data_IF_190758082112
#
_entry.id   IF_190758082112
#
_cell.length_a   1.000
_cell.length_b   1.000
_cell.length_c   1.000
_cell.angle_alpha   90.00
_cell.angle_beta   90.00
_cell.angle_gamma   90.00
#
_symmetry.space_group_name_H-M   'P 1'
#
loop_
_entity.id
_entity.type
_entity.pdbx_description
1 polymer ?
#
# COMPACT_ATOMS: atom_id res chain seq x y z
N UNK A 1 55.46 -22.36 10.43
CA UNK A 1 54.46 -21.29 10.56
C UNK A 1 53.48 -21.77 11.14
N UNK A 2 53.05 -21.37 12.09
CA UNK A 2 51.95 -22.13 13.17
C UNK A 2 50.46 -21.31 12.31
N UNK A 3 49.62 -21.86 11.97
CA UNK A 3 48.35 -21.45 11.58
C UNK A 3 47.52 -20.63 12.34
N UNK A 4 47.24 -19.14 11.70
CA UNK A 4 46.45 -18.41 11.95
C UNK A 4 44.93 -19.00 12.32
N UNK A 5 44.85 -19.50 13.51
CA UNK A 5 43.34 -19.83 14.24
C UNK A 5 42.47 -18.32 13.63
N UNK A 6 41.25 -18.54 13.21
CA UNK A 6 40.75 -17.13 13.13
C UNK A 6 40.21 -17.05 14.73
N UNK A 7 40.36 -15.94 15.26
CA UNK A 7 39.96 -15.61 16.39
C UNK A 7 38.51 -15.55 16.68
N UNK A 8 37.52 -15.77 17.58
CA UNK A 8 36.07 -16.24 17.87
C UNK A 8 35.44 -14.44 17.67
N UNK A 9 34.45 -14.19 16.86
CA UNK A 9 33.73 -13.52 17.06
C UNK A 9 32.90 -12.94 18.69
N UNK A 10 33.43 -12.25 18.82
CA UNK A 10 32.24 -11.60 20.56
C UNK A 10 30.97 -11.75 19.84
N UNK A 11 30.46 -12.42 21.11
CA UNK A 11 29.18 -12.43 20.95
C UNK A 11 28.30 -11.13 20.64
N UNK A 12 26.75 -10.95 19.70
CA UNK A 12 26.47 -9.83 19.77
C UNK A 12 26.09 -9.38 20.83
N UNK A 13 26.33 -7.51 20.88
CA UNK A 13 25.91 -7.22 22.27
C UNK A 13 24.19 -6.67 22.22
N UNK A 14 23.69 -7.04 22.97
CA UNK A 14 22.28 -6.87 22.90
C UNK A 14 21.96 -4.81 22.25
N UNK A 15 21.57 -4.96 21.46
CA UNK A 15 21.29 -3.53 21.01
C UNK A 15 19.88 -2.69 21.87
N UNK A 16 20.63 -1.84 22.58
CA UNK A 16 19.23 -0.95 23.82
C UNK A 16 17.97 -0.79 23.04
N UNK A 17 16.98 -0.74 23.23
CA UNK A 17 15.85 -0.22 22.91
C UNK A 17 15.84 1.33 23.02
N UNK A 18 14.99 1.78 21.77
CA UNK A 18 14.73 3.49 21.86
C UNK A 18 13.87 4.11 22.69
N UNK A 19 14.03 4.70 22.93
CA UNK A 19 12.83 5.70 23.80
C UNK A 19 12.00 6.01 22.61
N UNK A 20 10.52 5.69 23.58
CA UNK A 20 9.36 5.97 22.52
C UNK A 20 9.06 7.80 22.31
N UNK A 21 9.41 8.13 23.42
CA UNK A 21 9.36 9.81 23.54
C UNK A 21 10.75 10.37 22.70
N UNK A 22 11.32 9.51 22.19
CA UNK A 22 12.37 10.41 21.28
C UNK A 22 11.92 9.63 20.01
N UNK A 23 10.55 8.63 20.00
CA UNK A 23 10.49 8.50 17.96
C UNK A 23 9.85 9.40 17.82
N UNK A 24 9.38 9.47 16.41
CA UNK A 24 9.41 10.57 15.37
C UNK A 24 7.28 9.92 15.08
N UNK A 25 6.50 10.85 15.18
CA UNK A 25 4.94 10.73 14.88
C UNK A 25 4.98 9.89 14.11
N UNK A 26 3.43 9.44 13.91
CA UNK A 26 3.72 8.33 12.71
C UNK A 26 3.49 9.00 11.37
N UNK A 27 2.95 10.04 11.28
CA UNK A 27 3.06 10.90 10.20
C UNK A 27 3.97 11.21 9.79
N UNK A 28 5.67 11.14 10.50
CA UNK A 28 6.50 11.49 10.06
C UNK A 28 7.61 10.36 9.99
N UNK A 29 7.13 9.54 10.98
CA UNK A 29 7.83 8.14 10.75
C UNK A 29 7.17 7.03 9.17
N UNK A 30 6.03 7.27 8.66
CA UNK A 30 5.47 6.93 7.30
C UNK A 30 6.05 7.60 6.09
N UNK A 31 6.74 8.66 6.43
CA UNK A 31 7.43 9.38 5.35
C UNK A 31 8.65 9.03 4.65
N UNK A 32 9.15 8.36 5.37
CA UNK A 32 10.55 7.90 5.26
C UNK A 32 10.58 5.98 4.91
N UNK A 33 11.20 5.54 4.06
CA UNK A 33 11.48 4.46 3.88
C UNK A 33 11.79 3.64 5.01
N UNK A 34 11.76 2.11 5.47
CA UNK A 34 10.86 1.48 4.44
C UNK A 34 8.85 1.64 4.16
N UNK A 35 9.05 1.97 2.70
CA UNK A 35 7.38 2.09 2.69
C UNK A 35 6.88 0.45 2.53
N UNK A 36 5.76 -0.02 3.17
CA UNK A 36 5.06 -1.51 3.16
C UNK A 36 3.86 -1.11 2.44
N UNK A 37 3.60 -1.93 1.75
CA UNK A 37 2.08 -1.92 0.76
C UNK A 37 1.74 -3.28 0.98
N UNK A 38 0.29 -3.44 0.96
CA UNK A 38 -0.12 -4.96 1.55
C UNK A 38 -1.48 -4.90 0.41
N UNK A 39 -1.66 -5.66 -0.75
CA UNK A 39 -2.83 -5.78 -1.31
C UNK A 39 -3.71 -7.11 -1.25
N UNK A 40 -4.83 -7.05 -0.86
CA UNK A 40 -5.48 -7.99 -0.53
C UNK A 40 -6.86 -8.36 -1.35
N UNK A 41 -7.25 -9.45 -2.25
CA UNK A 41 -8.55 -9.06 -3.43
C UNK A 41 -9.44 -10.54 -2.95
N UNK A 42 -10.71 -10.23 -2.24
CA UNK A 42 -11.72 -10.69 -1.98
C UNK A 42 -12.88 -10.50 -2.60
N UNK A 43 -13.90 -10.28 -2.22
CA UNK A 43 -15.12 -9.71 -2.27
C UNK A 43 -14.63 -8.32 -3.20
N UNK A 44 -13.44 -7.52 -2.68
CA UNK A 44 -13.44 -6.70 -2.93
C UNK A 44 -11.60 -6.18 -3.13
N UNK A 45 -10.68 -5.07 -3.67
CA UNK A 45 -9.17 -5.01 -3.73
C UNK A 45 -9.10 -4.16 -2.47
N UNK A 46 -8.58 -4.26 -1.37
CA UNK A 46 -8.38 -3.61 -0.37
C UNK A 46 -6.66 -3.15 -0.41
N UNK A 47 -6.22 -2.17 -0.62
CA UNK A 47 -4.51 -2.11 -0.62
C UNK A 47 -4.37 -0.88 0.74
N UNK A 48 -3.74 -1.61 1.75
CA UNK A 48 -3.14 -1.46 2.74
C UNK A 48 -1.64 -0.33 2.55
N UNK A 49 -1.41 0.77 2.84
CA UNK A 49 -0.09 0.94 2.85
C UNK A 49 0.49 2.16 3.90
N UNK A 50 1.96 1.72 4.07
CA UNK A 50 2.45 2.84 5.16
C UNK A 50 2.66 4.02 4.67
N UNK A 51 2.66 4.57 2.76
CA UNK A 51 2.86 5.68 2.64
C UNK A 51 2.02 6.17 2.27
N UNK A 52 1.05 7.22 2.85
CA UNK A 52 0.51 8.00 2.60
C UNK A 52 0.07 8.61 1.57
N UNK A 53 0.93 9.22 0.83
CA UNK A 53 0.72 9.50 -0.68
C UNK A 53 0.98 8.76 -1.61
N UNK A 54 1.26 7.77 -1.46
CA UNK A 54 1.24 6.65 -2.53
C UNK A 54 -0.42 6.17 -2.62
N UNK A 55 -0.91 6.04 -1.38
CA UNK A 55 -2.56 5.92 -1.38
C UNK A 55 -3.10 7.11 -2.33
N UNK A 56 -2.98 8.57 -1.78
CA UNK A 56 -3.73 9.32 -2.48
C UNK A 56 -3.22 9.32 -3.95
N UNK A 57 -1.95 8.92 -4.73
CA UNK A 57 -1.54 8.70 -5.92
C UNK A 57 -2.90 7.50 -6.83
N UNK A 58 -2.97 6.70 -5.84
CA UNK A 58 -3.74 5.85 -6.48
C UNK A 58 -5.26 5.52 -6.51
N UNK A 59 -5.43 6.87 -5.62
CA UNK A 59 -6.91 7.04 -5.23
C UNK A 59 -7.32 7.89 -6.72
N UNK A 60 -6.09 9.22 -6.73
CA UNK A 60 -7.09 9.69 -8.11
C UNK A 60 -6.55 9.34 -9.26
N UNK A 61 -5.79 8.66 -9.17
CA UNK A 61 -5.62 7.25 -10.60
C UNK A 61 -7.24 6.71 -10.93
N UNK A 62 -7.34 5.78 -9.95
CA UNK A 62 -8.69 5.30 -10.11
C UNK A 62 -9.88 6.22 -10.27
N UNK A 63 -9.91 7.09 -9.56
CA UNK A 63 -11.54 7.95 -9.58
C UNK A 63 -11.01 8.71 -10.99
N UNK A 64 -10.02 9.18 -11.39
CA UNK A 64 -10.02 9.26 -12.80
C UNK A 64 -10.18 9.12 -14.09
N UNK A 65 -9.81 7.01 -13.72
CA UNK A 65 -10.18 6.20 -14.93
C UNK A 65 -11.16 5.57 -14.74
N UNK A 66 -11.64 5.51 -14.11
CA UNK A 66 -13.22 4.85 -13.57
C UNK A 66 -14.41 4.95 -13.97
N UNK A 67 -14.78 3.95 -14.99
CA UNK A 67 -15.43 3.92 -16.62
C UNK A 67 -17.23 4.78 -15.35
N UNK A 68 -17.95 5.51 -16.09
CA UNK A 68 -19.16 5.62 -15.37
C UNK A 68 -20.10 4.07 -16.32
N UNK A 69 -21.61 4.35 -15.57
CA UNK A 69 -22.31 3.09 -15.85
C UNK A 69 -23.29 3.97 -16.70
N UNK A 70 -23.04 4.23 -18.29
CA UNK A 70 -23.66 4.41 -18.98
C UNK A 70 -25.34 3.85 -19.34
N UNK A 71 -25.64 2.68 -18.39
CA UNK A 71 -26.94 2.56 -18.62
C UNK A 71 -27.89 3.29 -17.66
N UNK A 72 -27.61 3.94 -16.47
CA UNK A 72 -28.42 4.56 -15.83
C UNK A 72 -28.15 6.26 -16.51
N UNK A 73 -29.27 6.83 -15.81
CA UNK A 73 -29.65 8.24 -16.26
C UNK A 73 -28.27 9.07 -15.28
N UNK A 74 -28.46 8.50 -13.93
CA UNK A 74 -27.55 8.87 -12.59
C UNK A 74 -25.68 8.84 -13.03
N UNK A 75 -25.67 7.65 -14.04
CA UNK A 75 -24.31 7.36 -14.50
C UNK A 75 -23.13 7.71 -13.69
N UNK A 76 -23.59 6.67 -12.23
CA UNK A 76 -22.65 6.21 -11.26
C UNK A 76 -21.41 5.79 -11.80
N UNK A 77 -20.27 5.77 -10.90
CA UNK A 77 -18.97 4.75 -11.37
C UNK A 77 -19.31 3.63 -10.91
N UNK A 78 -18.60 2.91 -12.28
CA UNK A 78 -18.68 1.04 -11.90
C UNK A 78 -17.97 0.97 -10.48
N UNK A 79 -16.83 1.26 -10.18
CA UNK A 79 -15.80 0.72 -8.55
C UNK A 79 -16.28 2.19 -8.38
N UNK A 80 -16.56 1.94 -6.86
CA UNK A 80 -16.27 2.96 -5.89
C UNK A 80 -15.20 2.66 -5.21
N UNK A 81 -14.35 4.06 -4.91
CA UNK A 81 -13.10 4.23 -4.40
C UNK A 81 -13.25 4.77 -2.77
N UNK A 82 -12.40 4.15 -1.97
CA UNK A 82 -13.03 4.48 -0.80
C UNK A 82 -11.42 5.08 -0.01
N UNK A 83 -10.71 5.68 0.27
CA UNK A 83 -9.55 6.18 1.47
C UNK A 83 -10.07 6.72 2.38
N UNK A 84 -9.39 5.40 3.11
CA UNK A 84 -9.62 5.59 4.95
C UNK A 84 -9.10 5.94 5.34
N UNK A 85 -9.11 6.39 6.83
CA UNK A 85 -8.25 7.57 7.36
C UNK A 85 -7.65 6.23 8.27
N UNK A 86 -6.21 6.64 8.86
CA UNK A 86 -5.77 5.22 9.99
C UNK A 86 -6.16 6.29 11.23
N UNK A 87 -6.57 5.36 12.19
CA UNK A 87 -7.29 5.34 13.70
C UNK A 87 -5.32 6.21 14.19
N UNK A 88 -4.32 5.84 13.66
CA UNK A 88 -2.98 6.29 14.05
C UNK A 88 -2.20 7.72 13.74
N UNK A 89 -2.04 8.65 14.55
CA UNK A 89 -1.32 10.07 13.77
C UNK A 89 -2.72 11.31 15.04
N UNK A 90 -1.90 12.64 14.85
CA UNK A 90 -2.63 13.35 15.37
C UNK A 90 -3.43 14.50 14.06
N UNK A 91 -2.69 13.71 12.29
CA UNK A 91 -3.51 14.58 11.29
C UNK A 91 -3.91 13.57 10.34
N UNK A 92 -4.59 13.90 9.03
CA UNK A 92 -5.18 12.93 8.16
C UNK A 92 -3.98 11.85 7.80
N UNK A 93 -3.75 10.81 8.37
CA UNK A 93 -3.11 9.79 7.73
C UNK A 93 -4.01 8.94 7.58
N UNK A 94 -3.93 8.61 5.71
CA UNK A 94 -3.99 7.46 5.07
C UNK A 94 -3.75 6.33 5.16
N UNK A 95 -4.63 5.39 5.23
CA UNK A 95 -3.60 3.90 5.41
C UNK A 95 -4.56 3.23 4.52
N UNK A 96 -5.57 2.88 4.13
CA UNK A 96 -6.21 2.13 3.24
C UNK A 96 -7.25 2.08 2.23
N UNK A 97 -6.62 2.07 0.95
CA UNK A 97 -7.73 2.65 -0.15
C UNK A 97 -8.25 1.19 -0.81
N UNK A 98 -9.41 1.09 -0.47
CA UNK A 98 -10.88 0.23 -0.89
C UNK A 98 -11.46 0.09 -2.23
N UNK A 99 -11.13 -0.47 -2.79
CA UNK A 99 -11.82 -0.39 -4.72
C UNK A 99 -12.96 -1.34 -4.63
N UNK A 100 -13.99 -1.62 -4.53
CA UNK A 100 -15.61 -2.30 -4.43
C UNK A 100 -15.76 -1.79 -5.76
N UNK A 101 -16.97 -2.87 -6.46
CA UNK A 101 -17.84 -2.92 -6.77
C UNK A 101 -18.83 -1.95 -6.49
N UNK A 102 -19.76 -0.54 -7.51
CA UNK A 102 -20.85 0.50 -6.72
C UNK A 102 -22.13 -0.67 -6.46
N UNK A 103 -22.74 -0.67 -5.32
CA UNK A 103 -23.63 -1.66 -4.61
C UNK A 103 -25.01 -1.75 -6.05
N UNK A 104 -24.76 -0.79 -6.80
CA UNK A 104 -25.98 -0.44 -7.55
C UNK A 104 -25.79 -1.84 -8.95
N UNK A 105 -24.56 -2.20 -8.94
CA UNK A 105 -24.45 -3.05 -9.94
C UNK A 105 -24.46 -4.11 -10.30
N UNK A 106 -25.17 -4.55 -8.94
CA UNK A 106 -26.03 -6.27 -8.59
C UNK A 106 -26.40 -6.48 -10.18
N UNK A 107 -26.68 -5.94 -11.33
CA UNK A 107 -28.04 -6.38 -12.37
C UNK A 107 -27.15 -6.42 -13.83
N UNK A 108 -25.84 -7.15 -13.52
CA UNK A 108 -25.04 -7.02 -15.02
C UNK A 108 -23.90 -8.18 -15.26
N UNK A 109 -23.34 -8.39 -16.05
CA UNK A 109 -21.70 -9.40 -15.85
C UNK A 109 -20.62 -8.42 -14.92
N UNK A 110 -20.74 -9.26 -13.76
CA UNK A 110 -19.76 -8.97 -12.80
C UNK A 110 -18.43 -8.44 -13.36
N UNK A 111 -18.09 -7.07 -13.68
CA UNK A 111 -17.21 -7.19 -14.27
C UNK A 111 -15.94 -7.40 -13.05
N UNK A 112 -14.98 -7.65 -13.35
CA UNK A 112 -14.14 -8.85 -12.39
C UNK A 112 -13.37 -7.05 -12.33
N UNK A 113 -12.81 -6.95 -10.70
CA UNK A 113 -12.36 -5.55 -10.38
C UNK A 113 -10.46 -6.27 -10.98
N UNK A 114 -10.26 -5.89 -11.97
CA UNK A 114 -8.68 -6.10 -12.57
C UNK A 114 -7.42 -5.94 -11.72
N UNK A 115 -7.20 -6.62 -10.86
CA UNK A 115 -6.06 -6.51 -10.12
C UNK A 115 -4.85 -6.52 -10.68
N UNK A 116 -4.75 -6.85 -11.64
CA UNK A 116 -3.43 -6.74 -12.53
C UNK A 116 -2.95 -4.96 -12.97
N UNK A 117 -4.58 -4.26 -13.03
CA UNK A 117 -3.88 -2.75 -13.24
C UNK A 117 -3.24 -2.45 -11.69
N UNK A 118 -3.57 -2.85 -10.60
CA UNK A 118 -3.11 -2.41 -9.42
C UNK A 118 -1.81 -2.83 -9.29
N UNK A 119 -1.64 -4.12 -9.28
CA UNK A 119 -0.32 -4.82 -9.35
C UNK A 119 1.05 -3.62 -10.28
N UNK A 120 0.56 -3.16 -11.38
CA UNK A 120 1.49 -2.69 -12.55
C UNK A 120 1.46 -1.33 -12.13
N UNK A 121 0.70 -0.70 -11.42
CA UNK A 121 0.82 1.06 -10.71
C UNK A 121 1.57 0.65 -9.37
N UNK A 122 1.67 -0.35 -8.68
CA UNK A 122 2.59 -0.39 -8.06
C UNK A 122 3.67 -0.78 -7.83
N UNK A 123 4.00 -1.44 -9.15
CA UNK A 123 5.71 -1.82 -9.36
C UNK A 123 5.73 -0.94 -10.10
N UNK A 124 5.71 -0.60 -11.15
CA UNK A 124 5.95 0.14 -11.95
C UNK A 124 5.78 1.53 -12.25
N UNK A 125 4.86 2.03 -11.71
CA UNK A 125 5.04 3.61 -11.33
C UNK A 125 4.95 3.70 -10.09
N UNK A 126 4.70 3.18 -9.14
CA UNK A 126 5.19 3.61 -8.02
C UNK A 126 6.85 3.04 -7.68
N UNK A 127 7.41 2.64 -8.29
CA UNK A 127 8.47 1.83 -7.93
C UNK A 127 8.61 0.56 -6.72
N UNK A 128 8.06 -0.23 -6.22
CA UNK A 128 7.57 -1.04 -4.72
C UNK A 128 7.85 -2.84 -5.61
N UNK A 129 8.80 -2.91 -4.87
CA UNK A 129 9.04 -4.57 -5.09
C UNK A 129 8.23 -5.66 -4.40
N UNK A 130 8.36 -6.91 -4.87
CA UNK A 130 7.45 -7.68 -4.53
C UNK A 130 8.26 -8.43 -3.38
N UNK A 131 7.54 -8.48 -2.48
CA UNK A 131 8.35 -9.16 -1.09
C UNK A 131 7.91 -10.48 -1.41
N UNK A 132 6.10 -10.83 -1.20
CA UNK A 132 5.50 -12.03 -1.32
C UNK A 132 4.29 -12.46 -1.82
N UNK A 133 3.92 -12.78 -2.21
CA UNK A 133 2.50 -13.45 -2.87
C UNK A 133 2.31 -14.62 -2.73
N UNK A 134 0.45 -14.54 -3.01
CA UNK A 134 -0.34 -15.94 -2.93
C UNK A 134 -1.00 -15.80 -3.85
N UNK A 135 -2.63 -16.42 -3.72
CA UNK A 135 -3.51 -16.03 -5.09
C UNK A 135 -4.44 -14.94 -4.54
N UNK A 136 -4.35 -14.37 -3.33
CA UNK A 136 -5.07 -13.61 -3.17
C UNK A 136 -4.70 -11.96 -2.54
N UNK A 137 -3.09 -12.15 -1.99
CA UNK A 137 -2.75 -11.39 -1.22
C UNK A 137 -1.17 -11.09 -2.04
N UNK A 138 -0.71 -9.72 -1.89
CA UNK A 138 0.54 -9.03 -2.61
C UNK A 138 1.22 -8.28 -1.44
N UNK A 139 2.38 -8.77 -1.14
CA UNK A 139 3.30 -7.75 -0.10
C UNK A 139 4.19 -7.45 -0.83
N UNK A 140 4.50 -5.61 -0.44
CA UNK A 140 5.28 -4.91 -1.69
C UNK A 140 6.42 -4.29 -0.80
N UNK A 141 7.65 -3.95 -0.47
CA UNK A 141 8.46 -2.99 -0.43
C UNK A 141 8.99 -2.61 -0.58
N UNK A 142 9.50 -0.83 -0.50
CA UNK A 142 10.16 0.71 -0.55
C UNK A 142 11.30 0.70 -0.03
N UNK A 143 12.36 0.59 -0.57
CA UNK A 143 13.61 0.70 0.23
C UNK A 143 14.21 2.18 0.02
N UNK A 144 13.83 2.81 -0.92
CA UNK A 144 14.09 4.16 -1.82
C UNK A 144 12.79 5.33 -1.59
N UNK A 145 13.32 6.63 -1.25
CA UNK A 145 12.37 7.76 -1.00
C UNK A 145 11.82 7.86 -2.32
N UNK A 146 10.20 8.32 -2.09
CA UNK A 146 9.22 8.74 -2.99
C UNK A 146 9.51 10.42 -3.14
N UNK A 147 10.26 10.51 -4.34
CA UNK A 147 10.68 12.35 -4.34
C UNK A 147 8.69 13.00 -4.64
N UNK A 148 8.37 13.83 -4.01
CA UNK A 148 7.31 14.98 -4.29
C UNK A 148 7.44 15.39 -5.63
N UNK A 149 6.49 15.44 -6.67
CA UNK A 149 6.36 15.74 -8.39
C UNK A 149 7.24 17.25 -8.24
#
# INVERSE_FOLDING_TARGET
MPPNHPEPKPPPHPHPLPDVNLVPRPEQLLLQPPYHLHITHHASIQIQCSHGPSLAFLDEYFRKWCRTNHRRTDRPPLVNVSLSQSPFGLGPLHDILTLEHHPTHITGPSSLLAVPIVLHLVESVLGYSLVYSDAENWQYRRDTPLGSP
#
